data_IF_280961880144
#
_entry.id   IF_280961880144
#
_cell.length_a   1.000
_cell.length_b   1.000
_cell.length_c   1.000
_cell.angle_alpha   90.00
_cell.angle_beta   90.00
_cell.angle_gamma   90.00
#
_symmetry.space_group_name_H-M   'P 1'
#
loop_
_entity.id
_entity.type
_entity.pdbx_description
1 polymer ?
#
# COMPACT_ATOMS: atom_id res chain seq x y z
N UNK A 1 5.39 -77.63 29.26
CA UNK A 1 5.26 -77.14 27.93
C UNK A 1 4.42 -76.08 28.01
N UNK A 2 3.23 -74.96 29.02
CA UNK A 2 2.78 -73.73 28.77
C UNK A 2 3.41 -73.07 28.75
N UNK A 3 4.55 -72.83 29.46
CA UNK A 3 5.59 -71.75 29.91
C UNK A 3 6.57 -71.05 28.26
N UNK A 4 6.71 -71.98 27.85
CA UNK A 4 7.17 -72.16 26.19
C UNK A 4 5.97 -71.39 25.63
N UNK A 5 4.84 -71.71 25.52
CA UNK A 5 3.83 -71.46 25.02
C UNK A 5 3.40 -69.58 25.24
N UNK A 6 3.80 -69.21 26.41
CA UNK A 6 3.59 -67.63 26.84
C UNK A 6 4.54 -66.68 26.50
N UNK A 7 6.07 -67.22 26.44
CA UNK A 7 6.84 -66.60 25.74
C UNK A 7 7.22 -66.86 24.30
N UNK A 8 6.58 -67.41 23.54
CA UNK A 8 6.11 -67.74 22.49
C UNK A 8 5.06 -66.36 21.47
N UNK A 9 4.45 -66.44 22.10
CA UNK A 9 2.97 -65.79 21.86
C UNK A 9 3.17 -63.80 22.05
N UNK A 10 4.44 -63.94 23.24
CA UNK A 10 5.03 -62.46 23.82
C UNK A 10 5.88 -62.47 23.07
N UNK A 11 6.81 -62.96 22.46
CA UNK A 11 7.55 -62.88 20.93
C UNK A 11 7.10 -62.37 19.56
N UNK A 12 5.99 -63.17 19.53
CA UNK A 12 5.09 -62.62 18.56
C UNK A 12 4.60 -60.86 18.20
N UNK A 13 3.98 -61.22 19.34
CA UNK A 13 3.21 -59.65 19.57
C UNK A 13 4.44 -58.30 19.51
N UNK A 14 5.26 -58.75 20.13
CA UNK A 14 6.72 -57.46 20.27
C UNK A 14 7.74 -57.45 18.96
N UNK A 15 6.99 -58.31 17.70
CA UNK A 15 7.38 -58.12 16.17
C UNK A 15 6.30 -57.25 15.41
N UNK A 16 5.46 -57.49 16.27
CA UNK A 16 3.99 -56.55 15.21
C UNK A 16 4.11 -55.09 15.71
N UNK A 17 4.91 -54.15 16.96
CA UNK A 17 5.12 -53.02 17.03
C UNK A 17 6.50 -52.14 16.41
N UNK A 18 7.06 -53.25 15.61
CA UNK A 18 7.91 -52.39 14.23
C UNK A 18 7.36 -52.13 13.36
N UNK A 19 7.49 -50.93 12.71
CA UNK A 19 7.67 -49.67 11.81
C UNK A 19 6.43 -49.39 11.77
N UNK A 20 5.80 -48.91 12.05
CA UNK A 20 5.17 -47.59 11.42
C UNK A 20 5.79 -45.97 11.53
N UNK A 21 7.22 -46.20 11.57
CA UNK A 21 8.41 -45.16 11.04
C UNK A 21 7.37 -44.44 9.90
N UNK A 22 6.67 -43.80 9.98
CA UNK A 22 5.78 -42.67 9.16
C UNK A 22 6.97 -42.10 8.42
N UNK A 23 7.36 -42.55 7.57
CA UNK A 23 8.40 -41.57 6.85
C UNK A 23 7.84 -40.70 6.21
N UNK A 24 7.94 -39.78 6.96
CA UNK A 24 7.37 -38.33 6.48
C UNK A 24 7.64 -38.16 5.02
N UNK A 25 7.67 -38.41 3.66
CA UNK A 25 8.42 -38.63 2.61
C UNK A 25 8.93 -37.39 2.13
N UNK A 26 9.59 -37.00 1.94
CA UNK A 26 10.45 -35.56 1.32
C UNK A 26 9.41 -34.47 1.00
N UNK A 27 8.85 -35.58 -0.33
CA UNK A 27 8.06 -35.25 -0.51
C UNK A 27 6.54 -34.46 -0.10
N UNK A 28 6.04 -35.31 1.17
CA UNK A 28 5.37 -34.77 1.63
C UNK A 28 5.64 -33.45 2.12
N UNK A 29 6.66 -32.88 2.97
CA UNK A 29 7.57 -32.44 3.84
C UNK A 29 7.29 -30.69 2.46
N UNK A 30 7.79 -31.66 1.13
CA UNK A 30 8.00 -30.34 -0.20
C UNK A 30 6.92 -30.10 -0.68
N UNK A 31 5.35 -30.93 -0.69
CA UNK A 31 3.88 -30.55 -0.93
C UNK A 31 2.99 -29.67 0.22
N UNK A 32 3.76 -29.97 1.81
CA UNK A 32 3.27 -28.84 2.52
C UNK A 32 4.09 -27.20 2.51
N UNK A 33 5.48 -27.33 2.03
CA UNK A 33 6.05 -25.75 1.76
C UNK A 33 5.04 -25.17 0.65
N UNK A 34 5.18 -26.23 -0.53
CA UNK A 34 4.63 -25.35 -1.59
C UNK A 34 3.08 -25.06 -1.41
N UNK A 35 2.14 -25.68 -0.41
CA UNK A 35 1.17 -25.43 0.08
C UNK A 35 1.31 -23.76 0.92
N UNK A 36 2.41 -23.84 1.98
CA UNK A 36 2.31 -22.95 2.70
C UNK A 36 3.02 -21.56 1.39
N UNK A 37 3.55 -21.71 0.94
CA UNK A 37 4.23 -20.60 0.03
C UNK A 37 2.94 -19.88 -0.82
N UNK A 38 2.35 -20.94 -1.38
CA UNK A 38 0.39 -20.54 -2.22
C UNK A 38 -0.52 -19.80 -0.90
N UNK A 39 -0.15 -20.15 -0.22
CA UNK A 39 -1.28 -19.64 0.85
C UNK A 39 -0.66 -18.46 1.33
N UNK A 40 0.88 -18.07 1.15
CA UNK A 40 1.44 -16.69 1.85
C UNK A 40 1.41 -16.12 0.58
N UNK A 41 1.92 -16.07 -0.75
CA UNK A 41 1.36 -15.38 -1.62
C UNK A 41 0.00 -14.80 -1.79
N UNK A 42 -0.63 -15.87 -1.21
CA UNK A 42 -2.24 -15.32 -1.73
C UNK A 42 -3.33 -14.85 -0.58
N UNK A 43 -2.24 -14.71 0.30
CA UNK A 43 -2.99 -13.97 1.22
C UNK A 43 -1.75 -12.46 0.94
N UNK A 44 -0.94 -12.48 0.69
CA UNK A 44 -0.18 -10.97 0.37
C UNK A 44 -0.42 -10.84 -0.91
N UNK A 45 -1.53 -11.18 -2.08
CA UNK A 45 -2.34 -11.08 -3.11
C UNK A 45 -3.58 -10.07 -2.56
N UNK A 46 -4.59 -10.57 -1.84
CA UNK A 46 -5.53 -9.82 -0.97
C UNK A 46 -4.94 -9.07 0.01
N UNK A 47 -4.34 -8.73 0.06
CA UNK A 47 -4.15 -7.79 1.03
C UNK A 47 -3.48 -6.22 0.37
N UNK A 48 -2.44 -6.73 -0.64
CA UNK A 48 -2.27 -6.10 -2.19
C UNK A 48 -3.33 -5.04 -2.70
N UNK A 49 -4.64 -6.37 -2.93
CA UNK A 49 -5.78 -6.02 -3.58
C UNK A 49 -6.96 -4.71 -2.65
N UNK A 50 -6.73 -5.14 -1.68
CA UNK A 50 -7.34 -4.73 -0.52
C UNK A 50 -7.16 -2.88 0.33
N UNK A 51 -5.31 -3.22 -0.17
CA UNK A 51 -4.64 -1.48 -0.02
C UNK A 51 -4.92 -0.67 -1.62
N UNK A 52 -4.80 -1.77 -2.83
CA UNK A 52 -5.20 -0.94 -3.87
C UNK A 52 -6.12 0.01 -3.94
N UNK A 53 -8.02 -1.22 -3.29
CA UNK A 53 -8.74 -0.56 -3.43
C UNK A 53 -8.97 0.64 -2.23
N UNK A 54 -8.60 0.74 -1.32
CA UNK A 54 -8.22 1.79 -0.08
C UNK A 54 -7.59 2.84 -0.82
N UNK A 55 -6.61 2.97 -1.51
CA UNK A 55 -6.32 3.90 -1.99
C UNK A 55 -6.96 4.76 -3.59
N UNK A 56 -7.62 3.98 -4.33
CA UNK A 56 -8.19 3.81 -5.17
C UNK A 56 -9.71 4.81 -4.67
N UNK A 57 -10.23 4.52 -3.26
CA UNK A 57 -11.09 5.60 -2.73
C UNK A 57 -10.79 6.60 -1.99
N UNK A 58 -9.51 6.93 -2.36
CA UNK A 58 -9.10 8.39 -1.89
C UNK A 58 -8.51 9.31 -3.16
N UNK A 59 -8.80 8.94 -4.31
CA UNK A 59 -8.18 9.89 -5.39
C UNK A 59 -9.43 10.39 -5.49
N UNK A 60 -10.51 10.33 -5.38
CA UNK A 60 -11.72 11.80 -5.70
C UNK A 60 -11.24 12.03 -4.80
N UNK A 61 -11.19 12.02 -2.96
CA UNK A 61 -11.14 12.99 -2.68
C UNK A 61 -9.75 13.97 -2.77
N UNK A 62 -8.67 12.81 -2.82
CA UNK A 62 -6.95 14.05 -3.63
C UNK A 62 -7.68 14.69 -4.49
N UNK A 63 -8.05 14.61 -5.36
CA UNK A 63 -8.49 15.36 -6.67
C UNK A 63 -9.46 16.51 -6.35
N UNK A 64 -10.12 16.20 -5.46
CA UNK A 64 -11.13 17.38 -5.12
C UNK A 64 -10.17 18.30 -4.05
N UNK A 65 -9.13 17.85 -3.32
CA UNK A 65 -8.15 18.71 -2.55
C UNK A 65 -7.38 19.57 -3.69
N UNK A 66 -6.65 19.03 -4.58
CA UNK A 66 -6.24 19.61 -6.16
C UNK A 66 -6.69 20.71 -6.64
N UNK A 67 -8.05 20.51 -6.89
CA UNK A 67 -8.79 21.36 -7.37
C UNK A 67 -9.19 22.72 -6.51
N UNK A 68 -9.53 22.61 -5.18
CA UNK A 68 -10.20 23.69 -4.11
C UNK A 68 -8.50 24.45 -3.92
N UNK A 69 -7.78 23.85 -3.69
CA UNK A 69 -6.53 24.50 -3.47
C UNK A 69 -5.52 25.10 -4.40
N UNK A 70 -5.88 24.66 -5.94
CA UNK A 70 -5.39 25.58 -7.17
C UNK A 70 -6.56 26.41 -6.73
N UNK A 71 -7.94 26.58 -7.04
CA UNK A 71 -8.86 27.43 -7.06
C UNK A 71 -8.26 28.50 -5.98
N UNK A 72 -8.03 28.32 -4.60
CA UNK A 72 -7.90 29.30 -4.05
C UNK A 72 -6.45 29.81 -4.47
N UNK A 73 -5.30 29.00 -4.75
CA UNK A 73 -4.15 29.73 -5.03
C UNK A 73 -4.39 30.83 -6.13
N UNK A 74 -5.29 30.40 -7.49
CA UNK A 74 -6.22 31.16 -8.25
C UNK A 74 -6.11 32.86 -7.23
N UNK A 75 -7.40 32.52 -6.75
CA UNK A 75 -8.45 33.64 -6.70
C UNK A 75 -6.73 34.49 -5.54
N UNK A 76 -6.19 33.92 -4.89
CA UNK A 76 -4.93 34.86 -4.20
C UNK A 76 -4.15 35.08 -4.91
N UNK A 77 -3.40 34.89 -5.97
CA UNK A 77 -2.99 35.70 -6.90
C UNK A 77 -3.08 36.44 -7.59
N UNK A 78 -4.28 36.26 -7.76
CA UNK A 78 -5.32 37.48 -8.40
C UNK A 78 -5.09 39.04 -7.37
N UNK A 79 -6.02 38.34 -6.06
CA UNK A 79 -6.08 39.35 -5.36
C UNK A 79 -4.48 40.33 -4.97
N UNK A 80 -3.08 39.31 -5.12
CA UNK A 80 -2.41 39.92 -4.81
C UNK A 80 -1.96 40.92 -6.07
N UNK A 81 -2.26 39.87 -7.38
CA UNK A 81 -2.19 41.11 -8.61
C UNK A 81 -2.35 43.12 -8.39
N UNK A 82 -3.87 42.50 -8.14
CA UNK A 82 -4.56 44.11 -7.69
C UNK A 82 -4.16 44.66 -6.49
N UNK A 83 -3.96 44.02 -5.03
CA UNK A 83 -2.76 44.56 -4.79
C UNK A 83 -1.76 45.08 -4.96
N UNK A 84 -0.93 44.71 -5.58
CA UNK A 84 -0.13 45.15 -6.25
C UNK A 84 0.15 46.78 -7.32
N UNK A 85 -0.73 46.38 -8.44
CA UNK A 85 -1.35 47.66 -9.57
C UNK A 85 -1.60 48.36 -8.36
N UNK A 86 -2.17 48.59 -7.03
CA UNK A 86 -2.71 49.69 -6.50
C UNK A 86 -2.26 50.36 -5.92
N UNK A 87 -0.61 49.76 -5.59
CA UNK A 87 0.19 50.10 -4.78
C UNK A 87 1.44 50.96 -5.56
N UNK A 88 1.57 50.33 -7.09
CA UNK A 88 1.86 50.78 -7.64
C UNK A 88 1.71 51.98 -8.11
N UNK A 89 0.00 52.37 -8.68
CA UNK A 89 -0.68 53.63 -8.80
C UNK A 89 -0.08 54.55 -7.22
N UNK A 90 0.40 54.06 -6.64
CA UNK A 90 0.64 55.10 -5.51
C UNK A 90 1.50 54.50 -3.99
N UNK A 91 2.85 54.31 -4.60
CA UNK A 91 3.83 53.85 -4.15
C UNK A 91 4.23 53.90 -2.44
N UNK A 92 4.18 55.39 -2.01
CA UNK A 92 4.33 56.12 -0.87
C UNK A 92 3.20 55.98 0.44
N UNK A 93 2.32 55.14 -0.19
CA UNK A 93 0.96 54.82 0.55
C UNK A 93 0.97 53.56 1.83
N UNK A 94 1.40 53.86 3.06
CA UNK A 94 1.91 52.96 4.01
C UNK A 94 0.92 51.97 3.68
N UNK A 95 -0.92 52.29 3.93
CA UNK A 95 -1.68 51.36 3.77
C UNK A 95 -2.01 50.31 2.66
N UNK A 96 -1.57 50.77 1.52
CA UNK A 96 -1.48 50.28 0.52
C UNK A 96 -0.21 48.67 0.29
N UNK A 97 0.86 49.65 1.00
CA UNK A 97 2.02 48.95 0.98
C UNK A 97 1.35 47.73 1.89
N UNK A 98 1.31 48.04 3.09
CA UNK A 98 1.07 46.86 3.97
C UNK A 98 0.11 45.64 3.52
N UNK A 99 -1.12 46.25 2.25
CA UNK A 99 -1.96 45.30 1.55
C UNK A 99 -2.02 44.62 0.49
N UNK A 100 -0.85 44.91 -0.20
CA UNK A 100 0.04 44.47 -0.97
C UNK A 100 1.02 42.99 -0.34
N UNK A 101 1.71 43.67 0.67
CA UNK A 101 2.43 42.53 1.63
C UNK A 101 1.61 41.48 2.22
N UNK A 102 0.36 41.52 2.65
CA UNK A 102 -0.43 40.47 3.46
C UNK A 102 -1.02 39.86 2.08
N UNK A 103 -1.38 40.33 0.86
CA UNK A 103 -2.09 39.70 -0.27
C UNK A 103 -0.84 38.57 -0.62
N UNK A 104 0.15 39.22 -1.32
CA UNK A 104 1.39 38.56 -1.57
C UNK A 104 1.78 37.63 -0.64
N UNK A 105 1.63 37.52 0.78
CA UNK A 105 1.70 36.52 2.17
C UNK A 105 0.92 35.46 1.71
N UNK A 106 -0.22 35.82 1.20
CA UNK A 106 -1.66 34.69 1.25
C UNK A 106 -1.23 34.04 0.12
N UNK A 107 -1.03 35.16 -0.90
CA UNK A 107 -0.66 33.61 -2.31
C UNK A 107 0.28 33.24 -2.45
N UNK A 108 1.28 33.19 -1.92
CA UNK A 108 2.65 32.34 -1.35
C UNK A 108 2.33 30.68 -0.28
N UNK A 109 1.37 31.29 0.77
CA UNK A 109 0.92 30.36 1.17
C UNK A 109 0.00 29.16 0.63
N UNK A 110 -1.08 29.58 -0.51
CA UNK A 110 -2.13 29.22 -1.09
C UNK A 110 -1.43 28.09 -2.32
N UNK A 111 -0.59 28.90 -3.02
CA UNK A 111 0.56 28.06 -4.08
C UNK A 111 1.58 27.18 -3.48
N UNK A 112 1.77 27.19 -1.96
CA UNK A 112 2.46 26.59 -1.61
C UNK A 112 1.88 24.81 -1.16
N UNK A 113 -0.01 25.42 -0.83
CA UNK A 113 -0.70 24.46 -0.40
C UNK A 113 -1.22 23.68 -1.65
N UNK A 114 -1.16 24.38 -2.63
CA UNK A 114 -1.73 23.83 -4.12
C UNK A 114 -0.53 22.98 -4.72
N UNK A 115 1.12 23.06 -4.47
CA UNK A 115 1.57 22.20 -4.94
C UNK A 115 1.99 21.28 -4.23
N UNK A 116 1.80 20.93 -2.90
CA UNK A 116 1.50 19.72 -1.66
C UNK A 116 0.54 19.06 -2.18
N UNK A 117 -0.54 19.82 -2.37
CA UNK A 117 -1.72 19.02 -2.93
C UNK A 117 -1.58 17.96 -4.00
N UNK A 118 -1.22 18.66 -5.18
CA UNK A 118 -0.13 17.60 -6.34
C UNK A 118 0.55 16.99 -6.56
N UNK A 119 1.23 17.36 -5.33
CA UNK A 119 2.37 16.18 -4.81
C UNK A 119 2.02 14.91 -4.11
N UNK A 120 1.12 15.02 -3.23
CA UNK A 120 0.05 14.09 -2.58
C UNK A 120 -0.78 13.39 -3.95
N UNK A 121 -1.35 13.82 -4.59
CA UNK A 121 -2.16 13.26 -5.42
C UNK A 121 -0.96 12.29 -6.77
N UNK A 122 -0.23 12.83 -7.23
CA UNK A 122 1.05 12.56 -7.72
C UNK A 122 1.72 10.91 -7.40
N UNK A 123 1.82 11.53 -5.79
CA UNK A 123 2.21 10.16 -4.63
C UNK A 123 1.40 8.83 -4.73
N UNK A 124 -0.06 9.05 -4.62
CA UNK A 124 -0.94 8.25 -4.71
C UNK A 124 -1.04 7.55 -6.11
N UNK A 125 -1.03 8.25 -6.52
CA UNK A 125 -0.93 7.49 -8.54
C UNK A 125 -0.22 6.29 -8.51
N UNK A 126 1.63 7.02 -8.23
CA UNK A 126 2.37 6.36 -8.01
C UNK A 126 2.38 5.12 -7.22
N UNK A 127 1.61 5.25 -6.15
CA UNK A 127 1.70 3.62 -5.17
C UNK A 127 0.69 3.19 -5.59
N UNK A 128 -0.55 3.14 -6.23
CA UNK A 128 -1.53 2.78 -6.64
C UNK A 128 -1.02 1.95 -7.88
N UNK A 129 -0.18 2.46 -9.01
CA UNK A 129 0.75 1.99 -10.09
C UNK A 129 2.01 0.80 -9.72
N UNK A 130 2.50 1.04 -8.72
CA UNK A 130 3.33 0.24 -7.73
C UNK A 130 2.56 -1.38 -7.08
N UNK A 131 1.63 -0.98 -6.84
CA UNK A 131 0.58 -2.25 -6.00
C UNK A 131 -0.02 -2.61 -7.61
N UNK A 132 -0.22 -2.56 -8.36
CA UNK A 132 -0.73 -2.97 -9.29
C UNK A 132 0.14 -3.66 -9.64
N UNK A 133 1.69 -3.10 -10.21
CA UNK A 133 2.51 -4.24 -10.46
C UNK A 133 2.96 -5.36 -9.69
N UNK A 134 3.08 -5.08 -8.10
CA UNK A 134 3.50 -6.01 -7.41
C UNK A 134 2.36 -7.36 -7.72
N UNK A 135 0.50 -6.49 -7.35
CA UNK A 135 -0.26 -7.59 -7.62
C UNK A 135 0.13 -8.37 -8.80
N UNK A 136 0.56 -8.47 -10.15
CA UNK A 136 0.77 -8.48 -10.80
C UNK A 136 1.29 -9.51 -10.98
N UNK A 137 3.11 -9.59 -10.65
CA UNK A 137 3.94 -10.16 -10.18
C UNK A 137 3.78 -11.46 -8.82
N UNK A 138 2.85 -11.41 -8.04
CA UNK A 138 2.24 -12.33 -7.31
C UNK A 138 0.93 -12.69 -8.20
N UNK A 139 0.39 -12.61 -8.52
CA UNK A 139 -0.57 -13.55 -9.73
C UNK A 139 0.51 -14.07 -10.42
N UNK A 140 1.45 -14.00 -10.97
CA UNK A 140 2.62 -14.49 -12.01
C UNK A 140 3.24 -15.81 -11.15
N UNK A 141 3.64 -15.14 -10.10
CA UNK A 141 4.07 -16.73 -9.09
C UNK A 141 3.50 -17.61 -8.43
N UNK A 142 1.92 -17.55 -8.43
CA UNK A 142 0.83 -18.15 -8.07
C UNK A 142 0.38 -19.05 -9.41
N UNK A 143 0.16 -18.51 -10.26
CA UNK A 143 -0.06 -19.31 -11.89
C UNK A 143 1.15 -20.73 -12.30
N UNK A 144 2.67 -19.92 -11.83
CA UNK A 144 3.68 -20.44 -12.23
C UNK A 144 3.89 -21.55 -10.71
N UNK A 145 3.07 -21.45 -9.63
CA UNK A 145 3.14 -22.60 -8.36
C UNK A 145 2.08 -23.58 -8.25
N UNK A 146 0.85 -23.12 -9.20
CA UNK A 146 -0.46 -24.04 -9.63
C UNK A 146 -0.06 -24.86 -11.10
N UNK A 147 0.67 -24.25 -11.44
CA UNK A 147 1.02 -25.32 -12.88
C UNK A 147 2.05 -26.08 -12.68
#
# INVERSE_FOLDING_TARGET
>A
MKKYWIISTLTIMLFSLSVSAQVVSKDSINILKQQKNTLEVSKKLNENRLELAKLENEIASKTSDVAKTAERAQKSADENGRAAEKLAGNAQDKGLSRKASKAASRARKDAKSARKASDNLDKLNKNIESLKKKIADDEAKLASSQG
#
